data_IF_361346116412
#
_entry.id   IF_361346116412
#
_cell.length_a   1.000
_cell.length_b   1.000
_cell.length_c   1.000
_cell.angle_alpha   90.00
_cell.angle_beta   90.00
_cell.angle_gamma   90.00
#
_symmetry.space_group_name_H-M   'P 1'
#
loop_
_entity.id
_entity.type
_entity.pdbx_description
1 polymer ?
#
# COMPACT_ATOMS: atom_id res chain seq x y z
N UNK A 1 -29.93 -6.39 11.59
CA UNK A 1 -30.24 -7.38 10.36
C UNK A 1 -28.79 -7.11 9.76
N UNK A 2 -28.39 -9.05 9.99
CA UNK A 2 -26.56 -8.90 9.04
C UNK A 2 -27.22 -9.03 7.56
N UNK A 3 -27.20 -7.64 6.64
CA UNK A 3 -27.29 -7.86 5.08
C UNK A 3 -25.95 -8.86 4.75
N UNK A 4 -26.20 -9.88 4.23
CA UNK A 4 -24.81 -10.31 3.19
C UNK A 4 -24.30 -9.10 2.22
N UNK A 5 -23.08 -9.55 1.81
CA UNK A 5 -22.55 -8.52 0.54
C UNK A 5 -22.82 -8.54 -0.14
N UNK A 6 -23.45 -9.70 -0.39
CA UNK A 6 -24.10 -10.07 -1.95
C UNK A 6 -25.30 -9.46 -1.79
N UNK A 7 -26.23 -9.39 -0.42
CA UNK A 7 -27.86 -8.69 -0.75
C UNK A 7 -27.44 -7.18 -0.64
N UNK A 8 -26.52 -6.56 -0.29
CA UNK A 8 -26.60 -4.92 -0.30
C UNK A 8 -26.70 -5.14 -1.78
N UNK A 9 -25.43 -5.70 -2.71
CA UNK A 9 -24.80 -5.24 -4.26
C UNK A 9 -26.48 -5.91 -4.90
N UNK A 10 -27.08 -6.21 -5.03
CA UNK A 10 -28.27 -7.56 -5.47
C UNK A 10 -29.59 -6.40 -4.85
N UNK A 11 -30.11 -6.30 -4.07
CA UNK A 11 -31.24 -5.83 -3.67
C UNK A 11 -31.60 -4.33 -2.96
N UNK A 12 -30.73 -3.63 -3.10
CA UNK A 12 -30.65 -1.97 -2.53
C UNK A 12 -30.65 -1.05 -3.62
N UNK A 13 -31.23 -0.40 -3.85
CA UNK A 13 -31.10 0.66 -4.01
C UNK A 13 -29.51 1.46 -4.75
N UNK A 14 -29.89 1.76 -6.75
CA UNK A 14 -28.18 1.77 -6.58
C UNK A 14 -27.57 3.13 -6.42
N UNK A 15 -28.07 4.10 -5.61
CA UNK A 15 -27.56 5.16 -4.99
C UNK A 15 -27.29 4.57 -3.65
N UNK A 16 -27.73 3.95 -2.67
CA UNK A 16 -27.80 3.55 -1.38
C UNK A 16 -26.21 2.46 -1.82
N UNK A 17 -26.40 1.74 -2.80
CA UNK A 17 -24.80 0.78 -2.67
C UNK A 17 -23.47 1.83 -3.50
N UNK A 18 -23.93 2.63 -3.93
CA UNK A 18 -23.18 3.43 -4.28
C UNK A 18 -22.16 4.66 -3.31
N UNK A 19 -23.77 5.02 -1.94
CA UNK A 19 -22.98 5.37 -0.88
C UNK A 19 -22.44 4.76 0.25
N UNK A 20 -22.65 3.24 -0.16
CA UNK A 20 -22.03 2.38 0.72
C UNK A 20 -20.38 1.92 1.06
N UNK A 21 -20.56 1.98 -0.23
CA UNK A 21 -18.90 1.59 -0.70
C UNK A 21 -18.31 2.20 -0.96
N UNK A 22 -18.88 3.79 -1.39
CA UNK A 22 -18.05 5.05 -1.54
C UNK A 22 -17.42 5.67 -0.11
N UNK A 23 -19.18 5.75 0.78
CA UNK A 23 -18.06 6.17 1.85
C UNK A 23 -17.38 5.80 2.27
N UNK A 24 -16.51 4.34 2.88
CA UNK A 24 -15.81 4.09 3.23
C UNK A 24 -14.42 3.82 2.27
N UNK A 25 -14.57 4.29 1.18
CA UNK A 25 -13.15 4.14 0.44
C UNK A 25 -12.80 5.69 0.42
N UNK A 26 -13.74 6.78 0.29
CA UNK A 26 -13.15 8.05 0.74
C UNK A 26 -12.48 8.54 1.77
N UNK A 27 -13.20 7.82 3.15
CA UNK A 27 -12.48 7.89 4.12
C UNK A 27 -11.20 7.32 4.25
N UNK A 28 -11.26 6.26 3.22
CA UNK A 28 -9.52 5.35 3.42
C UNK A 28 -8.62 6.39 2.49
N UNK A 29 -9.43 7.15 1.27
CA UNK A 29 -8.36 8.04 0.73
C UNK A 29 -7.96 9.20 1.28
N UNK A 30 -9.07 9.76 2.47
CA UNK A 30 -8.33 10.78 3.63
C UNK A 30 -7.48 10.34 4.79
N UNK A 31 -7.68 9.37 4.81
CA UNK A 31 -6.39 8.54 5.81
C UNK A 31 -5.20 8.77 5.13
N UNK A 32 -5.20 8.36 4.32
CA UNK A 32 -4.17 8.08 3.07
C UNK A 32 -3.08 8.83 3.06
N UNK A 33 -4.40 10.61 3.18
CA UNK A 33 -3.64 11.76 2.63
C UNK A 33 -3.07 12.07 3.42
N UNK A 34 -3.67 12.17 4.87
CA UNK A 34 -2.95 11.75 6.55
C UNK A 34 -1.83 11.68 6.99
N UNK A 35 -1.97 10.00 5.96
CA UNK A 35 -0.50 9.33 6.34
C UNK A 35 0.57 10.32 5.83
N UNK A 36 0.25 10.11 4.68
CA UNK A 36 1.61 11.41 3.70
C UNK A 36 2.30 12.90 4.40
N UNK A 37 1.09 13.02 4.96
CA UNK A 37 1.37 14.46 5.21
C UNK A 37 1.96 14.23 6.63
N UNK A 38 2.11 13.02 7.06
CA UNK A 38 1.99 12.74 8.45
C UNK A 38 4.00 12.66 8.44
N UNK A 39 3.83 11.60 7.02
CA UNK A 39 5.45 11.12 6.88
C UNK A 39 6.51 12.43 6.81
N UNK A 40 5.79 13.54 5.73
CA UNK A 40 6.36 15.21 5.60
C UNK A 40 6.45 15.32 6.78
N UNK A 41 5.29 15.63 7.53
CA UNK A 41 5.56 16.57 8.59
C UNK A 41 6.87 15.91 9.30
N UNK A 42 7.16 14.83 10.26
CA UNK A 42 8.19 14.39 10.90
C UNK A 42 9.62 14.40 10.51
N UNK A 43 9.31 14.62 9.09
CA UNK A 43 11.22 14.16 8.17
C UNK A 43 11.55 15.80 8.07
N UNK A 44 10.82 16.92 7.68
CA UNK A 44 10.14 17.98 8.00
C UNK A 44 10.94 18.89 9.12
N UNK A 45 10.31 18.06 10.47
CA UNK A 45 10.90 18.03 11.51
C UNK A 45 12.20 18.26 12.13
N UNK A 46 13.65 17.41 11.13
CA UNK A 46 14.19 17.47 11.27
C UNK A 46 15.23 18.56 10.61
N UNK A 47 14.25 19.68 10.10
CA UNK A 47 15.28 20.91 9.96
C UNK A 47 16.58 20.87 8.54
N UNK A 48 16.06 19.56 8.29
CA UNK A 48 17.64 19.42 7.05
C UNK A 48 16.70 19.46 5.93
N UNK A 49 16.87 20.68 4.92
CA UNK A 49 15.73 20.55 3.87
C UNK A 49 16.37 19.59 2.41
N UNK A 50 18.24 19.32 2.37
CA UNK A 50 18.89 18.41 1.78
C UNK A 50 17.85 17.00 2.31
N UNK A 51 17.40 16.75 3.51
CA UNK A 51 17.02 15.03 3.87
C UNK A 51 15.26 15.46 3.37
N UNK A 52 14.36 16.23 3.44
CA UNK A 52 13.20 16.36 2.96
C UNK A 52 13.09 16.49 0.99
N UNK A 53 14.49 16.83 0.57
CA UNK A 53 14.59 17.00 -0.85
C UNK A 53 15.06 15.79 -1.66
N UNK A 54 15.69 14.69 -0.66
CA UNK A 54 15.97 13.55 -1.10
C UNK A 54 15.06 12.76 -0.87
N UNK A 55 13.69 12.49 -0.44
CA UNK A 55 12.72 12.20 0.06
C UNK A 55 12.07 12.52 -1.43
N UNK A 56 11.45 13.83 -1.69
CA UNK A 56 10.97 14.50 -2.67
C UNK A 56 11.23 13.75 -4.24
N UNK A 57 13.00 13.55 -4.61
CA UNK A 57 13.49 12.88 -4.94
C UNK A 57 13.25 11.36 -5.37
N UNK A 58 12.98 11.08 -4.54
CA UNK A 58 12.71 9.09 -4.58
C UNK A 58 11.49 8.95 -4.90
N UNK A 59 10.28 9.85 -4.36
CA UNK A 59 9.12 9.93 -5.10
C UNK A 59 8.75 8.96 -6.46
N UNK A 60 9.14 9.89 -7.09
CA UNK A 60 8.45 9.32 -9.15
C UNK A 60 9.48 7.54 -8.79
N UNK A 61 10.35 7.25 -8.23
CA UNK A 61 11.10 6.03 -8.26
C UNK A 61 9.88 4.88 -7.44
N UNK A 62 9.65 5.52 -6.22
CA UNK A 62 8.88 4.70 -5.70
C UNK A 62 7.14 4.50 -6.31
N UNK A 63 7.04 5.29 -7.31
CA UNK A 63 5.76 5.64 -7.67
C UNK A 63 5.70 4.32 -8.90
N UNK A 64 6.73 3.97 -10.11
CA UNK A 64 7.48 3.06 -10.69
C UNK A 64 6.93 1.96 -10.29
N UNK A 65 7.39 1.60 -8.51
CA UNK A 65 7.04 0.38 -7.89
C UNK A 65 5.49 0.12 -7.97
N UNK A 66 4.87 1.27 -7.11
CA UNK A 66 3.43 1.12 -7.32
C UNK A 66 2.95 1.04 -8.57
N UNK A 67 3.43 1.24 -9.59
CA UNK A 67 2.61 1.02 -11.26
C UNK A 67 2.95 -0.14 -11.90
N UNK A 68 4.27 -0.81 -11.36
CA UNK A 68 4.10 -2.50 -11.49
C UNK A 68 2.99 -3.25 -10.43
N UNK A 69 3.49 -3.05 -9.36
CA UNK A 69 2.00 -3.74 -8.38
C UNK A 69 0.64 -3.23 -8.99
N UNK A 70 0.52 -2.04 -9.41
CA UNK A 70 -1.19 -1.60 -10.31
C UNK A 70 -1.74 -2.38 -10.89
N UNK A 71 -0.17 -3.39 -11.79
CA UNK A 71 -1.38 -4.35 -13.02
C UNK A 71 -1.57 -5.28 -12.23
N UNK A 72 -1.17 -5.92 -11.18
CA UNK A 72 -1.85 -6.86 -10.16
C UNK A 72 -2.91 -6.61 -9.55
N UNK A 73 -2.70 -5.45 -9.23
CA UNK A 73 -3.60 -4.94 -7.98
C UNK A 73 -5.12 -4.36 -8.84
N UNK A 74 -5.04 -3.77 -9.59
CA UNK A 74 -6.20 -3.04 -10.06
C UNK A 74 -6.79 -3.94 -11.30
N UNK A 75 -5.62 -4.35 -12.22
CA UNK A 75 -6.49 -5.47 -13.06
C UNK A 75 -7.19 -6.66 -12.51
N UNK A 76 -6.23 -7.53 -11.46
CA UNK A 76 -6.80 -8.40 -10.65
C UNK A 76 -8.17 -8.38 -10.34
N UNK A 77 -8.24 -6.71 -9.09
CA UNK A 77 -9.49 -6.25 -9.18
C UNK A 77 -10.52 -5.88 -10.09
N UNK A 78 -10.33 -5.14 -11.07
CA UNK A 78 -10.87 -5.08 -12.02
C UNK A 78 -12.15 -6.74 -12.68
N UNK A 79 -10.94 -7.34 -12.84
CA UNK A 79 -11.25 -9.27 -13.25
C UNK A 79 -12.19 -9.94 -12.19
N UNK A 80 -11.63 -10.05 -10.95
CA UNK A 80 -12.29 -10.02 -9.86
C UNK A 80 -14.02 -9.82 -9.79
N UNK A 81 -14.24 -8.57 -9.45
CA UNK A 81 -15.99 -7.45 -10.09
C UNK A 81 -16.35 -8.52 -11.21
N UNK A 82 -15.85 -8.38 -12.09
CA UNK A 82 -17.04 -9.04 -13.01
C UNK A 82 -17.10 -10.46 -12.53
N UNK A 83 -15.91 -11.79 -12.28
CA UNK A 83 -16.44 -12.75 -11.71
C UNK A 83 -17.54 -12.94 -10.53
N UNK A 84 -17.35 -12.00 -9.52
CA UNK A 84 -18.02 -12.28 -8.67
C UNK A 84 -19.59 -11.68 -9.08
N UNK A 85 -19.45 -10.84 -9.60
CA UNK A 85 -21.15 -10.22 -10.45
C UNK A 85 -21.81 -11.57 -11.20
N UNK A 86 -20.76 -12.33 -12.00
CA UNK A 86 -21.74 -13.49 -12.55
C UNK A 86 -21.58 -14.70 -11.45
N UNK A 87 -21.63 -14.82 -10.13
CA UNK A 87 -21.27 -15.57 -9.21
C UNK A 87 -20.30 -16.88 -10.01
N UNK A 88 -19.47 -16.68 -10.57
CA UNK A 88 -18.10 -17.65 -10.52
C UNK A 88 -17.13 -17.83 -9.24
N UNK A 89 -17.49 -18.22 -8.49
CA UNK A 89 -16.50 -18.05 -7.48
C UNK A 89 -15.31 -18.72 -6.96
N UNK A 90 -15.70 -19.75 -7.69
CA UNK A 90 -14.50 -21.19 -8.24
C UNK A 90 -13.48 -20.20 -8.85
N UNK A 91 -13.85 -19.11 -9.92
CA UNK A 91 -12.18 -18.39 -10.96
C UNK A 91 -12.16 -17.48 -10.02
N UNK A 92 -13.25 -17.10 -9.18
CA UNK A 92 -12.89 -15.56 -8.50
C UNK A 92 -11.53 -15.97 -7.54
N UNK A 93 -12.00 -16.87 -6.43
CA UNK A 93 -10.23 -18.01 -5.95
C UNK A 93 -9.17 -17.94 -6.43
N UNK A 94 -9.39 -18.80 -8.11
CA UNK A 94 -7.93 -18.78 -8.25
C UNK A 94 -7.44 -17.59 -8.72
N UNK A 95 -8.16 -16.53 -8.92
CA UNK A 95 -7.55 -15.41 -9.70
C UNK A 95 -7.14 -14.39 -8.43
N UNK A 96 -7.83 -14.62 -7.02
CA UNK A 96 -7.72 -13.86 -6.04
C UNK A 96 -5.65 -14.70 -5.69
N UNK A 97 -5.46 -15.83 -5.68
CA UNK A 97 -4.78 -16.35 -5.46
C UNK A 97 -3.16 -16.28 -6.29
N UNK A 98 -3.74 -15.93 -7.51
CA UNK A 98 -2.90 -15.85 -8.76
C UNK A 98 -2.23 -14.35 -8.78
N UNK A 99 -3.27 -13.45 -8.52
CA UNK A 99 -2.75 -12.37 -8.21
C UNK A 99 -2.30 -11.88 -7.08
N UNK A 100 -1.98 -12.85 -6.04
CA UNK A 100 -1.26 -12.57 -5.05
C UNK A 100 -0.12 -13.14 -4.84
N UNK A 101 0.02 -14.24 -5.16
CA UNK A 101 1.38 -15.41 -5.86
C UNK A 101 2.20 -14.68 -6.45
N UNK A 102 1.49 -14.34 -7.87
CA UNK A 102 2.35 -13.42 -8.66
C UNK A 102 3.17 -12.10 -8.24
N UNK A 103 2.18 -11.42 -7.65
CA UNK A 103 2.77 -10.41 -7.04
C UNK A 103 4.10 -10.57 -6.36
N UNK A 104 3.86 -11.49 -5.42
CA UNK A 104 4.73 -12.01 -4.48
C UNK A 104 6.42 -12.32 -5.14
N UNK A 105 5.75 -12.83 -6.40
CA UNK A 105 7.06 -13.14 -6.84
C UNK A 105 7.57 -11.82 -7.69
N UNK A 106 6.69 -10.99 -8.29
CA UNK A 106 7.52 -9.66 -9.49
C UNK A 106 7.80 -9.11 -8.26
N UNK A 107 7.62 -9.04 -6.75
CA UNK A 107 7.99 -7.75 -5.62
C UNK A 107 9.57 -8.01 -5.55
N UNK A 108 9.73 -9.37 -5.58
CA UNK A 108 11.19 -10.15 -5.55
C UNK A 108 12.12 -9.07 -6.62
N UNK A 109 11.31 -9.47 -7.70
CA UNK A 109 12.34 -8.89 -8.71
C UNK A 109 12.33 -7.44 -8.70
N UNK A 110 11.14 -7.07 -8.24
CA UNK A 110 11.43 -5.46 -8.56
C UNK A 110 12.14 -5.04 -7.40
N UNK A 111 12.24 -5.42 -6.13
CA UNK A 111 13.00 -5.31 -4.86
C UNK A 111 14.65 -5.31 -5.23
N UNK A 112 14.95 -6.49 -5.54
CA UNK A 112 16.42 -6.94 -6.52
C UNK A 112 17.18 -5.98 -7.15
N UNK A 113 16.21 -5.37 -8.69
CA UNK A 113 16.40 -4.58 -9.86
C UNK A 113 16.68 -2.68 -9.25
N UNK A 114 15.43 -2.77 -8.36
CA UNK A 114 15.27 -1.31 -7.86
C UNK A 114 16.84 -0.98 -6.93
N UNK A 115 16.58 -2.41 -5.52
CA UNK A 115 18.21 -1.74 -5.39
C UNK A 115 19.33 -1.00 -6.37
N UNK A 116 19.99 -2.22 -7.05
CA UNK A 116 20.60 -2.39 -8.44
C UNK A 116 20.51 -0.93 -8.75
N UNK A 117 19.62 -0.71 -9.19
CA UNK A 117 19.30 0.32 -10.10
C UNK A 117 19.02 2.07 -9.50
N UNK A 118 19.00 2.10 -8.32
CA UNK A 118 19.14 3.14 -7.29
C UNK A 118 20.23 4.33 -7.74
N UNK A 119 21.34 3.46 -8.14
CA UNK A 119 22.37 4.62 -8.17
C UNK A 119 22.20 5.42 -9.56
N UNK A 120 21.89 5.24 -10.60
CA UNK A 120 21.97 4.81 -11.93
C UNK A 120 20.48 6.01 -12.00
N UNK A 121 19.40 5.42 -11.22
CA UNK A 121 18.79 6.40 -11.14
C UNK A 121 18.65 7.72 -10.50
N UNK A 122 19.84 7.96 -9.43
CA UNK A 122 19.95 8.72 -8.79
C UNK A 122 20.81 10.27 -9.46
N UNK A 123 21.48 9.90 -10.59
CA UNK A 123 22.50 10.36 -11.21
C UNK A 123 21.39 10.71 -12.75
N UNK A 124 20.62 10.21 -12.93
CA UNK A 124 19.49 10.49 -13.74
C UNK A 124 18.33 11.57 -13.42
N UNK A 125 18.00 11.46 -11.94
CA UNK A 125 17.03 12.37 -11.56
C UNK A 125 17.49 13.70 -11.05
N UNK A 126 18.96 14.00 -11.36
CA UNK A 126 19.38 14.78 -11.32
C UNK A 126 19.67 15.41 -9.79
N UNK A 127 20.07 14.58 -8.74
CA UNK A 127 20.59 14.78 -7.03
C UNK A 127 21.32 15.19 -7.13
N UNK A 128 21.84 16.13 -6.07
CA UNK A 128 22.87 16.83 -5.87
C UNK A 128 23.50 15.70 -4.88
N UNK A 129 25.00 15.57 -4.47
CA UNK A 129 25.88 14.86 -3.92
C UNK A 129 25.35 15.01 -2.14
N UNK A 130 24.89 16.11 -1.47
CA UNK A 130 24.09 16.39 -0.08
C UNK A 130 22.56 15.73 -0.16
N UNK A 131 22.05 15.27 -1.47
CA UNK A 131 20.39 14.82 -1.61
C UNK A 131 20.20 13.46 -1.81
N UNK A 132 21.39 13.18 -2.97
CA UNK A 132 21.95 11.78 -3.06
C UNK A 132 21.75 10.82 -1.80
N UNK A 133 22.34 11.03 -1.01
CA UNK A 133 22.89 10.21 0.30
C UNK A 133 21.36 9.77 1.11
N UNK A 134 20.04 11.13 1.18
CA UNK A 134 18.97 10.41 1.81
C UNK A 134 18.33 9.72 1.07
N UNK A 135 18.33 10.42 -0.45
CA UNK A 135 17.35 9.71 -1.27
C UNK A 135 18.19 8.09 -1.64
N UNK A 136 18.80 7.79 -1.40
CA UNK A 136 19.56 6.37 -1.68
C UNK A 136 18.82 5.69 -0.41
N UNK A 137 18.91 5.98 0.67
CA UNK A 137 19.06 5.62 2.31
C UNK A 137 17.84 5.11 2.10
N UNK A 138 16.78 6.64 1.88
CA UNK A 138 15.09 6.04 1.45
C UNK A 138 14.90 5.17 0.85
N UNK A 139 15.60 5.15 -0.11
CA UNK A 139 14.99 4.07 -1.64
C UNK A 139 15.64 2.83 -1.49
N UNK A 140 16.93 2.62 -0.61
CA UNK A 140 16.87 1.40 -0.36
C UNK A 140 16.12 0.55 1.01
N UNK A 141 15.77 1.29 1.91
CA UNK A 141 14.82 1.01 2.76
C UNK A 141 13.52 0.60 1.92
N UNK A 142 13.00 1.07 1.84
CA UNK A 142 11.54 1.00 0.33
C UNK A 142 11.90 0.13 -0.41
N UNK A 143 12.82 0.07 -1.61
CA UNK A 143 12.77 -1.13 -2.07
C UNK A 143 13.28 -2.62 -1.17
N UNK A 144 13.95 -2.76 -0.14
CA UNK A 144 13.80 -3.79 0.46
C UNK A 144 12.28 -4.57 0.92
N UNK A 145 12.01 -3.37 1.68
CA UNK A 145 10.62 -3.64 2.03
C UNK A 145 9.50 -3.75 1.11
N UNK A 146 10.06 -3.51 -0.23
CA UNK A 146 8.72 -3.83 -1.60
C UNK A 146 7.72 -4.77 -1.62
N UNK A 147 8.36 -6.52 -1.47
CA UNK A 147 7.46 -6.93 -1.34
C UNK A 147 6.39 -6.89 -0.66
N UNK A 148 6.57 -6.66 1.02
CA UNK A 148 5.64 -5.98 2.14
C UNK A 148 4.48 -5.39 1.32
N UNK A 149 4.68 -3.90 0.72
CA UNK A 149 4.05 -2.86 0.20
C UNK A 149 3.54 -3.12 -1.20
N UNK A 150 4.13 -3.98 -2.01
CA UNK A 150 3.08 -4.27 -3.17
C UNK A 150 2.29 -5.57 -2.72
N UNK A 151 2.57 -6.38 -2.09
CA UNK A 151 1.47 -7.68 -1.83
C UNK A 151 0.06 -6.90 -1.03
N UNK A 152 0.60 -5.90 0.25
CA UNK A 152 -0.11 -5.11 0.70
C UNK A 152 -1.34 -4.10 -0.04
N UNK A 153 -0.95 -3.37 -0.99
CA UNK A 153 -1.29 -2.94 -1.87
C UNK A 153 -2.13 -3.98 -3.02
N UNK A 154 -2.01 -4.92 -3.22
CA UNK A 154 -2.63 -5.37 -4.15
C UNK A 154 -4.01 -6.48 -2.80
N UNK A 155 -3.56 -6.88 -1.53
CA UNK A 155 -4.67 -7.23 -0.86
C UNK A 155 -5.73 -5.80 -0.75
N UNK A 156 -5.65 -4.99 -0.26
CA UNK A 156 -6.39 -3.77 -0.41
C UNK A 156 -7.38 -3.74 -1.52
N UNK A 157 -7.11 -3.60 -2.72
CA UNK A 157 -7.18 -3.59 -3.86
C UNK A 157 -8.44 -5.18 -4.28
N UNK A 158 -8.32 -5.93 -3.94
CA UNK A 158 -8.73 -7.12 -4.27
C UNK A 158 -9.67 -7.08 -3.28
N UNK A 159 -10.06 -6.86 -1.96
CA UNK A 159 -11.01 -6.73 -0.74
C UNK A 159 -11.55 -5.64 -1.13
N UNK A 160 -11.43 -4.24 -2.02
CA UNK A 160 -12.37 -3.61 -2.43
C UNK A 160 -13.25 -3.91 -3.32
N UNK A 161 -12.72 -5.10 -4.69
CA UNK A 161 -13.35 -5.32 -5.67
C UNK A 161 -14.47 -6.45 -5.13
N UNK A 162 -14.45 -6.94 -4.16
CA UNK A 162 -14.96 -8.33 -3.77
C UNK A 162 -16.31 -7.23 -2.48
N UNK A 163 -15.88 -6.08 -2.31
CA UNK A 163 -17.24 -5.24 -1.72
C UNK A 163 -16.89 -5.31 0.06
N UNK A 164 -15.48 -6.13 0.19
CA UNK A 164 -15.20 -6.06 1.89
C UNK A 164 -14.43 -4.36 2.44
N UNK A 165 -15.44 -3.54 1.64
CA UNK A 165 -14.52 -1.86 1.75
C UNK A 165 -14.25 -1.67 3.41
N UNK A 166 -15.00 -2.26 4.56
CA UNK A 166 -15.01 -2.05 5.16
C UNK A 166 -13.80 -2.26 5.81
N UNK A 167 -13.52 -3.45 5.83
CA UNK A 167 -11.99 -4.49 6.14
C UNK A 167 -10.57 -3.52 5.28
N UNK A 168 -11.02 -3.25 4.40
CA UNK A 168 -9.82 -2.74 3.36
C UNK A 168 -9.64 -1.38 4.19
N UNK A 169 -10.43 -0.70 4.64
CA UNK A 169 -10.65 0.28 5.43
C UNK A 169 -10.42 0.31 6.83
N UNK A 170 -10.48 -0.74 7.63
CA UNK A 170 -9.79 -1.01 9.10
C UNK A 170 -8.32 -1.35 8.87
N UNK A 171 -7.99 -2.26 7.92
CA UNK A 171 -6.37 -2.34 7.48
C UNK A 171 -5.79 -1.21 7.39
N UNK A 172 -5.94 -0.07 6.54
CA UNK A 172 -5.61 0.89 6.25
C UNK A 172 -5.08 1.44 7.60
N UNK A 173 -6.34 2.09 8.82
CA UNK A 173 -6.32 2.53 9.85
C UNK A 173 -5.11 2.10 10.94
N UNK A 174 -5.04 0.44 10.62
CA UNK A 174 -4.30 -0.11 11.55
C UNK A 174 -2.69 0.02 10.92
N UNK A 175 -2.30 0.23 9.85
CA UNK A 175 -0.93 0.37 9.29
C UNK A 175 -0.35 1.39 9.37
N UNK A 176 -1.74 2.88 8.94
CA UNK A 176 -1.36 3.92 9.58
C UNK A 176 -1.05 4.41 11.29
N UNK A 177 -1.98 4.01 11.17
CA UNK A 177 -1.82 4.44 13.20
C UNK A 177 -0.55 3.92 13.55
N UNK A 178 -0.42 2.41 13.09
CA UNK A 178 1.45 1.96 13.46
C UNK A 178 2.19 3.04 13.31
N UNK A 179 2.11 3.59 11.91
CA UNK A 179 3.44 3.95 11.05
C UNK A 179 2.96 5.52 11.74
N UNK A 180 2.65 6.31 12.53
CA UNK A 180 2.46 7.27 12.92
C UNK A 180 2.86 7.57 14.76
N UNK A 181 2.79 6.47 14.79
CA UNK A 181 3.52 6.00 16.29
C UNK A 181 4.76 5.83 16.11
N UNK A 182 5.52 4.99 14.91
CA UNK A 182 6.78 4.36 14.58
C UNK A 182 7.68 5.47 14.28
N UNK A 183 7.16 6.65 13.24
CA UNK A 183 7.39 7.50 12.76
C UNK A 183 8.49 8.33 13.76
N UNK A 184 7.99 8.89 14.67
CA UNK A 184 9.07 9.55 15.89
C UNK A 184 9.96 8.69 16.61
N UNK A 185 9.09 7.60 16.90
CA UNK A 185 10.45 6.90 17.80
C UNK A 185 11.57 6.23 16.98
N UNK A 186 11.32 6.32 15.78
CA UNK A 186 12.39 5.65 14.51
C UNK A 186 13.49 7.05 14.24
N UNK A 187 12.64 8.06 14.07
CA UNK A 187 13.19 9.47 13.76
C UNK A 187 13.61 9.88 14.92
N UNK A 188 13.21 10.11 15.79
CA UNK A 188 13.72 10.98 16.99
C UNK A 188 14.66 10.19 18.46
N UNK A 189 13.65 9.22 18.51
CA UNK A 189 14.64 8.03 19.26
C UNK A 189 15.61 7.36 19.06
N UNK A 190 15.42 6.35 17.79
CA UNK A 190 16.50 5.91 17.49
C UNK A 190 17.47 6.82 16.35
N UNK A 191 17.32 7.82 16.51
CA UNK A 191 17.86 8.59 15.50
C UNK A 191 18.71 8.20 14.19
N UNK A 192 17.29 7.47 13.49
CA UNK A 192 17.83 6.83 12.29
C UNK A 192 17.03 7.75 11.08
N UNK A 193 17.12 9.21 11.25
CA UNK A 193 16.55 10.35 9.94
C UNK A 193 15.90 9.63 9.01
N UNK A 194 15.98 10.12 8.15
CA UNK A 194 14.92 9.64 6.73
C UNK A 194 14.81 7.70 6.72
N UNK A 195 16.09 7.40 6.99
CA UNK A 195 15.66 5.29 6.64
C UNK A 195 14.77 5.34 8.03
N UNK A 196 14.65 5.93 9.29
CA UNK A 196 13.50 5.77 10.14
C UNK A 196 12.35 5.93 9.74
N UNK A 197 11.98 6.71 9.03
CA UNK A 197 10.55 7.30 8.13
C UNK A 197 10.44 6.13 7.31
N UNK A 198 11.87 5.84 6.48
CA UNK A 198 11.02 4.18 5.44
C UNK A 198 10.67 2.91 6.30
N UNK A 199 11.66 3.05 7.40
CA UNK A 199 11.33 1.29 8.20
C UNK A 199 10.09 1.57 8.64
N UNK A 200 9.51 2.41 9.27
CA UNK A 200 8.70 3.04 10.07
C UNK A 200 7.42 2.34 9.28
N UNK A 201 7.35 3.51 7.62
CA UNK A 201 6.66 2.76 6.71
C UNK A 201 6.08 1.47 6.36
N UNK A 202 7.29 0.63 6.12
CA UNK A 202 7.52 -0.62 5.75
C UNK A 202 6.76 -1.41 6.99
N UNK A 203 6.90 -1.02 8.21
CA UNK A 203 6.39 -2.39 9.46
C UNK A 203 5.11 -1.69 9.31
N UNK A 204 4.77 -0.63 9.16
CA UNK A 204 2.92 0.18 9.13
C UNK A 204 2.21 -0.82 7.85
N UNK A 205 2.58 -0.55 6.58
CA UNK A 205 2.28 -1.31 5.66
C UNK A 205 2.41 -3.29 5.88
N UNK A 206 3.50 -3.47 6.39
CA UNK A 206 3.24 -4.98 7.12
C UNK A 206 2.15 -5.36 8.03
N UNK A 207 2.06 -4.64 8.93
CA UNK A 207 0.91 -4.44 10.02
C UNK A 207 -0.72 -4.90 9.14
N UNK A 208 -0.60 -3.91 8.18
CA UNK A 208 -1.69 -3.72 7.23
C UNK A 208 -2.37 -5.04 6.55
N UNK A 209 -0.55 -5.46 5.83
CA UNK A 209 -0.32 -7.04 5.17
C UNK A 209 -1.06 -8.32 6.06
N UNK A 210 -0.30 -7.83 7.30
CA UNK A 210 -0.65 -9.13 8.31
C UNK A 210 -2.44 -9.34 8.61
N UNK A 211 -3.07 -8.08 8.66
CA UNK A 211 -4.54 -7.80 8.65
C UNK A 211 -5.41 -8.39 7.72
N UNK A 212 -5.00 -8.06 6.88
CA UNK A 212 -5.85 -8.64 5.13
C UNK A 212 -5.49 -9.90 4.99
N UNK A 213 -4.40 -10.84 4.91
CA UNK A 213 -4.07 -11.92 5.41
C UNK A 213 -4.86 -12.83 6.25
N UNK A 214 -4.91 -12.29 7.23
CA UNK A 214 -5.34 -12.73 8.65
C UNK A 214 -7.02 -12.57 7.60
N UNK A 215 -7.53 -11.94 7.27
CA UNK A 215 -9.17 -11.93 6.98
C UNK A 215 -9.74 -13.00 5.71
N UNK A 216 -8.41 -12.87 4.78
CA UNK A 216 -8.55 -14.52 4.15
C UNK A 216 -8.14 -15.70 4.63
N UNK A 217 -7.72 -15.74 5.80
CA UNK A 217 -7.32 -16.73 6.10
C UNK A 217 -8.28 -17.36 7.10
N UNK A 218 -9.45 -16.57 7.74
CA UNK A 218 -10.62 -16.71 7.87
C UNK A 218 -11.56 -17.11 7.45
N UNK A 219 -11.91 -17.44 5.95
CA UNK A 219 -12.78 -17.67 5.32
C UNK A 219 -13.81 -16.62 5.28
N UNK A 220 -13.74 -15.09 5.82
CA UNK A 220 -14.69 -14.09 5.43
C UNK A 220 -14.57 -13.48 3.94
N UNK A 221 -13.37 -13.56 3.60
CA UNK A 221 -14.05 -13.52 2.04
C UNK A 221 -14.87 -14.09 1.34
N UNK A 222 -15.06 -13.79 0.12
CA UNK A 222 -15.86 -14.51 -0.76
C UNK A 222 -14.95 -14.72 -1.85
N UNK A 223 -13.68 -14.55 -2.17
CA UNK A 223 -12.90 -15.09 -3.00
C UNK A 223 -11.83 -15.60 -2.14
#
# INVERSE_FOLDING_TARGET
MKHSKIEILEKTPVAYSILYLALPSMLSMLVNILYNLTDTFFIGKLNDPFKVAGVSIALPYYNMLMAIAGIFANGGASYLSRLLGKKDLKTARETTTTAIFTVAIVSIFAAALGVLFIPTYLKLSGASALTALSARQYLTAIFIGSPIIMIKFTLIQLLRAEGAAKEAMLGLFIGTGANIILDPLFIFTFKMDVTGAAIATVIGQGLAMLYYISYYLKKKSLA
#
